data_IF_859217817578
#
_entry.id   IF_859217817578
#
_cell.length_a   1.000
_cell.length_b   1.000
_cell.length_c   1.000
_cell.angle_alpha   90.00
_cell.angle_beta   90.00
_cell.angle_gamma   90.00
#
_symmetry.space_group_name_H-M   'P 1'
#
loop_
_entity.id
_entity.type
_entity.pdbx_description
1 polymer ?
#
# COMPACT_ATOMS: atom_id res chain seq x y z
N UNK A 1 8.01 -1.25 12.48
CA UNK A 1 9.22 -2.32 11.87
C UNK A 1 8.65 -2.54 10.64
N UNK A 2 8.74 -2.16 9.63
CA UNK A 2 8.46 -2.96 8.41
C UNK A 2 8.39 -4.63 8.32
N UNK A 3 7.31 -5.27 8.09
CA UNK A 3 6.89 -6.83 7.77
C UNK A 3 6.98 -6.96 6.61
N UNK A 4 6.48 -6.37 5.59
CA UNK A 4 6.20 -7.06 4.37
C UNK A 4 5.70 -5.50 2.94
N UNK A 5 5.75 -5.91 2.05
CA UNK A 5 5.62 -4.84 1.12
C UNK A 5 4.93 -5.88 -0.01
N UNK A 6 3.14 -5.56 0.09
CA UNK A 6 2.96 -6.25 -1.42
C UNK A 6 2.55 -4.98 -2.78
N UNK A 7 2.58 -5.49 -4.05
CA UNK A 7 2.94 -5.00 -5.30
C UNK A 7 2.02 -5.45 -5.97
N UNK A 8 0.70 -4.33 -5.85
CA UNK A 8 -0.48 -5.25 -6.97
C UNK A 8 -0.70 -4.27 -8.08
N UNK A 9 -1.60 -4.09 -9.06
CA UNK A 9 -2.03 -3.77 -10.74
C UNK A 9 -1.13 -4.51 -11.34
N UNK A 10 -1.38 -3.52 -12.55
CA UNK A 10 -0.96 -4.09 -13.90
C UNK A 10 0.46 -3.97 -13.96
N UNK A 11 1.65 -3.25 -13.20
CA UNK A 11 2.79 -2.92 -13.33
C UNK A 11 3.45 -4.80 -12.62
N UNK A 12 2.66 -5.58 -12.15
CA UNK A 12 2.43 -6.68 -12.09
C UNK A 12 3.12 -7.68 -12.94
N UNK A 13 2.42 -7.37 -14.01
CA UNK A 13 2.57 -8.19 -15.23
C UNK A 13 3.33 -7.92 -16.12
N UNK A 14 4.28 -7.18 -15.95
CA UNK A 14 5.65 -6.94 -16.58
C UNK A 14 5.66 -5.87 -17.99
N UNK A 15 4.35 -5.02 -18.33
CA UNK A 15 4.00 -4.32 -19.49
C UNK A 15 3.29 -3.12 -18.40
N UNK A 16 4.24 -1.96 -17.42
CA UNK A 16 3.63 -1.05 -17.63
C UNK A 16 2.81 -0.64 -18.82
N UNK A 17 1.95 0.51 -19.13
CA UNK A 17 1.72 1.29 -19.65
C UNK A 17 1.77 2.74 -18.66
N UNK A 18 1.41 3.69 -19.80
CA UNK A 18 1.30 5.16 -19.35
C UNK A 18 0.87 5.58 -18.42
N UNK A 19 -0.54 4.75 -18.71
CA UNK A 19 -1.71 5.29 -17.49
C UNK A 19 -1.83 3.83 -16.32
N UNK A 20 -0.88 2.82 -15.99
CA UNK A 20 -0.32 2.07 -15.14
C UNK A 20 -0.09 2.43 -13.37
N UNK A 21 -1.12 2.75 -12.92
CA UNK A 21 -1.01 2.96 -11.53
C UNK A 21 0.08 1.42 -11.04
N UNK A 22 0.87 1.87 -9.82
CA UNK A 22 1.34 1.32 -8.62
C UNK A 22 0.40 0.93 -7.37
N UNK A 23 -0.10 0.15 -7.12
CA UNK A 23 -0.67 0.13 -5.89
C UNK A 23 0.00 -0.91 -4.94
N UNK A 24 0.38 -0.14 -4.08
CA UNK A 24 1.13 -0.92 -2.87
C UNK A 24 0.73 -1.19 -1.05
N UNK A 25 0.84 -2.24 -0.96
CA UNK A 25 0.09 -2.79 0.58
C UNK A 25 1.77 -2.38 1.13
N UNK A 26 1.86 -1.99 2.86
CA UNK A 26 2.75 -1.80 3.12
C UNK A 26 2.45 -2.30 4.65
N UNK A 27 3.10 -3.67 5.26
CA UNK A 27 2.56 -4.38 6.29
C UNK A 27 3.52 -3.76 7.41
N UNK A 28 2.76 -3.23 8.54
CA UNK A 28 3.31 -3.29 9.56
C UNK A 28 2.74 -3.26 11.09
N UNK A 29 3.39 -3.78 12.02
CA UNK A 29 2.46 -3.28 13.06
C UNK A 29 2.60 -2.48 13.75
N UNK A 30 3.16 -0.90 13.36
CA UNK A 30 3.09 0.44 13.78
C UNK A 30 2.14 0.89 13.20
N UNK A 31 1.18 0.14 12.01
CA UNK A 31 -0.22 0.85 12.34
C UNK A 31 -1.40 0.49 13.11
N UNK A 32 -1.42 0.00 13.82
CA UNK A 32 -1.99 -0.77 14.98
C UNK A 32 -2.32 0.87 15.57
N UNK A 33 -3.71 0.17 16.25
CA UNK A 33 -4.15 1.79 17.03
C UNK A 33 -4.68 2.85 16.00
N UNK A 34 -3.86 3.11 14.75
CA UNK A 34 -4.02 4.38 13.77
C UNK A 34 -5.63 3.92 12.84
N UNK A 35 -6.36 5.05 12.80
CA UNK A 35 -7.12 5.27 12.13
C UNK A 35 -6.83 5.16 10.46
N UNK A 36 -7.96 5.22 9.35
CA UNK A 36 -7.44 5.58 8.27
C UNK A 36 -6.72 7.15 7.91
N UNK A 37 -7.38 7.90 8.29
CA UNK A 37 -6.62 9.08 8.31
C UNK A 37 -4.98 9.12 8.60
N UNK A 38 -4.89 9.04 9.79
CA UNK A 38 -3.54 8.95 10.47
C UNK A 38 -2.44 8.11 10.05
N UNK A 39 -2.63 6.78 9.12
CA UNK A 39 -1.92 5.75 8.07
C UNK A 39 -2.00 6.43 6.90
N UNK A 40 -2.59 7.59 6.14
CA UNK A 40 -2.68 8.14 5.38
C UNK A 40 -1.53 9.01 5.50
N UNK A 41 -1.58 9.52 6.39
CA UNK A 41 -0.92 10.48 6.72
C UNK A 41 0.93 9.98 7.15
N UNK A 42 0.71 9.42 7.29
CA UNK A 42 2.23 8.73 7.62
C UNK A 42 3.08 8.25 6.43
N UNK A 43 2.19 7.52 5.57
CA UNK A 43 2.37 7.19 4.35
C UNK A 43 2.87 8.28 3.28
N UNK A 44 1.67 9.55 3.02
CA UNK A 44 2.10 10.65 2.53
C UNK A 44 3.08 11.36 2.67
N UNK A 45 3.75 11.45 4.19
CA UNK A 45 5.01 11.73 4.27
C UNK A 45 6.19 11.38 3.97
N UNK A 46 6.34 9.72 3.89
CA UNK A 46 6.94 8.74 3.13
C UNK A 46 7.32 9.52 1.82
N UNK A 47 6.24 9.51 0.69
CA UNK A 47 6.20 9.43 -0.14
C UNK A 47 6.81 10.96 -0.53
N UNK A 48 6.58 12.05 -0.16
CA UNK A 48 7.28 13.42 0.19
C UNK A 48 8.95 13.08 0.32
N UNK A 49 9.08 12.61 1.61
CA UNK A 49 10.82 12.31 1.97
C UNK A 49 11.10 11.71 0.98
N UNK A 50 10.54 10.66 0.39
CA UNK A 50 11.24 9.93 -0.76
C UNK A 50 10.89 11.01 -2.13
N UNK A 51 10.60 11.67 -2.37
CA UNK A 51 10.13 12.59 -3.75
C UNK A 51 9.51 11.59 -4.80
N UNK A 52 8.52 10.87 -4.39
CA UNK A 52 7.97 10.24 -5.36
C UNK A 52 6.31 10.83 -5.57
N UNK A 53 6.28 11.84 -5.82
CA UNK A 53 4.99 12.66 -5.91
C UNK A 53 4.69 12.60 -7.54
N UNK A 54 5.44 12.51 -7.92
CA UNK A 54 5.11 12.25 -9.85
C UNK A 54 4.98 11.16 -9.77
N UNK A 55 4.69 10.10 -9.36
CA UNK A 55 4.05 8.62 -9.61
C UNK A 55 2.92 8.41 -9.19
N UNK A 56 1.85 8.02 -10.12
CA UNK A 56 0.59 7.50 -9.77
C UNK A 56 1.02 6.12 -8.92
N UNK A 57 0.63 6.35 -7.78
CA UNK A 57 0.74 5.19 -7.17
C UNK A 57 0.00 5.49 -5.92
N UNK A 58 -0.93 4.49 -5.60
CA UNK A 58 -1.70 4.31 -3.95
C UNK A 58 -1.05 3.49 -3.43
N UNK A 59 -0.86 4.03 -1.98
CA UNK A 59 -0.20 2.88 -0.79
C UNK A 59 -1.09 3.46 0.29
N UNK A 60 -1.32 1.98 0.96
CA UNK A 60 -1.86 1.98 2.07
C UNK A 60 -1.32 0.92 3.27
N UNK A 61 -1.21 1.46 4.22
CA UNK A 61 -0.93 0.79 5.60
C UNK A 61 -1.66 -0.01 6.03
N UNK A 62 -1.36 -1.42 6.18
CA UNK A 62 -1.62 -2.56 7.01
C UNK A 62 -1.30 -3.12 8.01
N UNK A 63 -1.64 -3.43 9.26
CA UNK A 63 -1.56 -4.72 9.98
C UNK A 63 -1.10 -5.97 9.83
N UNK A 64 -0.13 -6.65 10.36
CA UNK A 64 0.30 -7.86 9.75
C UNK A 64 -1.47 -8.95 10.12
N UNK A 65 -2.04 -8.52 10.93
CA UNK A 65 -3.27 -9.00 11.08
C UNK A 65 -4.72 -9.38 10.45
N UNK A 66 -4.43 -7.51 9.94
CA UNK A 66 -5.22 -6.82 8.69
C UNK A 66 -4.97 -8.04 7.22
N UNK A 67 -3.74 -8.26 7.24
CA UNK A 67 -3.48 -8.97 6.11
C UNK A 67 -3.64 -10.42 5.92
N UNK A 68 -3.38 -11.34 7.13
CA UNK A 68 -3.56 -12.09 7.28
C UNK A 68 -4.63 -12.81 7.16
N UNK A 69 -5.62 -12.12 7.56
CA UNK A 69 -7.41 -12.21 7.69
C UNK A 69 -7.81 -11.39 6.81
N UNK A 70 -6.94 -10.61 5.51
CA UNK A 70 -7.86 -10.16 4.03
C UNK A 70 -9.11 -10.91 3.84
N UNK A 71 -10.36 -10.38 3.73
CA UNK A 71 -11.74 -10.54 3.01
C UNK A 71 -11.71 -10.83 2.11
N UNK A 72 -12.35 -11.47 0.93
CA UNK A 72 -12.29 -11.35 -0.37
C UNK A 72 -13.30 -9.80 -0.84
N UNK A 73 -12.54 -9.34 -2.04
CA UNK A 73 -13.34 -8.36 -2.51
C UNK A 73 -12.98 -6.73 -2.08
N UNK A 74 -11.75 -7.26 -0.92
CA UNK A 74 -11.23 -6.01 -0.65
C UNK A 74 -10.12 -5.60 -1.24
N UNK A 75 -8.73 -4.29 -0.79
CA UNK A 75 -7.91 -4.29 -1.51
C UNK A 75 -6.65 -5.37 -1.67
N UNK A 76 -6.78 -6.17 -0.14
CA UNK A 76 -6.10 -7.05 0.16
C UNK A 76 -6.56 -8.69 0.02
N UNK A 77 -7.80 -8.64 -0.66
CA UNK A 77 -7.87 -10.08 -1.13
C UNK A 77 -8.86 -10.04 -2.39
N UNK A 78 -8.04 -9.34 -2.97
CA UNK A 78 -7.70 -9.61 -4.64
C UNK A 78 -7.35 -10.68 -5.10
N UNK A 79 -7.24 -12.13 -4.55
CA UNK A 79 -6.50 -12.95 -4.82
C UNK A 79 -7.09 -13.80 -6.12
#
# INVERSE_FOLDING_TARGET
MIEGVVVFGSVVNGKPGPDSDLDIAVISPDFKGMDTIERMRVVSEARVEAHLLQGRMDIFGYTPEEFNNAEEGTFLGTK
#
